data_IF_967635918753
#
_entry.id   IF_967635918753
#
_cell.length_a   1.000
_cell.length_b   1.000
_cell.length_c   1.000
_cell.angle_alpha   90.00
_cell.angle_beta   90.00
_cell.angle_gamma   90.00
#
_symmetry.space_group_name_H-M   'P 1'
#
loop_
_entity.id
_entity.type
_entity.pdbx_description
1 polymer ?
#
# COMPACT_ATOMS: atom_id res chain seq x y z
N UNK A 1 13.48 51.76 -21.72
CA UNK A 1 13.41 51.50 -20.10
C UNK A 1 12.29 50.44 -19.56
N UNK A 2 12.92 49.12 -19.59
CA UNK A 2 12.50 48.30 -18.64
C UNK A 2 11.12 48.22 -18.40
N UNK A 3 11.07 47.10 -18.90
CA UNK A 3 10.44 45.83 -18.04
C UNK A 3 10.44 44.70 -19.07
N UNK A 4 10.98 44.14 -19.21
CA UNK A 4 10.67 42.68 -19.61
C UNK A 4 10.46 41.51 -17.94
N UNK A 5 9.37 41.01 -18.32
CA UNK A 5 9.22 40.18 -17.04
C UNK A 5 9.56 39.01 -17.91
N UNK A 6 10.87 38.85 -16.88
CA UNK A 6 11.28 37.25 -16.64
C UNK A 6 10.36 36.35 -16.29
N UNK A 7 8.76 35.74 -16.67
CA UNK A 7 8.51 34.85 -15.98
C UNK A 7 9.22 33.42 -16.38
N UNK A 8 10.48 33.86 -14.97
CA UNK A 8 11.49 32.26 -14.72
C UNK A 8 10.07 30.87 -15.16
N UNK A 9 10.37 30.56 -16.29
CA UNK A 9 9.97 29.02 -16.45
C UNK A 9 10.21 28.31 -15.22
N UNK A 10 9.21 27.51 -14.56
CA UNK A 10 9.84 27.20 -13.83
C UNK A 10 9.33 25.36 -14.24
N UNK A 11 10.36 24.49 -14.54
CA UNK A 11 9.96 23.46 -15.52
C UNK A 11 8.83 22.61 -14.78
N UNK A 12 7.78 22.26 -15.31
CA UNK A 12 6.89 21.14 -14.73
C UNK A 12 7.84 20.09 -14.45
N UNK A 13 7.67 20.21 -13.28
CA UNK A 13 7.56 18.41 -12.25
C UNK A 13 7.00 17.43 -12.76
N UNK A 14 7.33 16.32 -12.97
CA UNK A 14 6.74 15.30 -13.74
C UNK A 14 6.33 14.22 -12.44
N UNK A 15 5.36 13.86 -12.99
CA UNK A 15 4.74 12.65 -11.63
C UNK A 15 5.83 11.84 -10.66
N UNK A 16 6.59 11.23 -11.63
CA UNK A 16 7.51 10.70 -11.22
C UNK A 16 8.71 11.72 -10.05
N UNK A 17 8.81 13.00 -10.74
CA UNK A 17 9.80 13.39 -9.58
C UNK A 17 8.74 13.75 -8.73
N UNK A 18 7.91 14.36 -8.64
CA UNK A 18 6.70 14.84 -7.38
C UNK A 18 6.24 13.25 -6.70
N UNK A 19 6.41 11.81 -7.45
CA UNK A 19 6.16 10.61 -6.70
C UNK A 19 7.68 10.32 -5.35
N UNK A 20 9.21 10.64 -6.25
CA UNK A 20 9.92 10.59 -5.50
C UNK A 20 10.26 11.37 -4.53
N UNK A 21 10.15 12.91 -4.90
CA UNK A 21 10.00 13.87 -3.51
C UNK A 21 9.26 13.44 -2.37
N UNK A 22 8.13 13.47 -2.63
CA UNK A 22 6.74 12.40 -1.33
C UNK A 22 7.63 11.32 -1.01
N UNK A 23 7.89 10.10 -1.44
CA UNK A 23 8.39 9.19 -0.91
C UNK A 23 9.73 9.31 0.04
N UNK A 24 10.05 10.68 -0.39
CA UNK A 24 11.69 10.91 0.17
C UNK A 24 11.14 10.55 2.13
N UNK A 25 10.27 11.24 2.14
CA UNK A 25 9.79 11.70 3.70
C UNK A 25 8.67 10.95 3.96
N UNK A 26 7.72 10.53 3.02
CA UNK A 26 6.63 9.31 3.61
C UNK A 26 6.31 8.36 2.86
N UNK A 27 7.72 7.84 2.74
CA UNK A 27 7.67 5.48 2.40
C UNK A 27 7.33 5.13 3.46
N UNK A 28 6.19 4.81 3.10
CA UNK A 28 6.95 3.08 4.28
C UNK A 28 7.18 2.00 3.83
N UNK A 29 8.23 1.41 3.85
CA UNK A 29 9.35 0.30 3.46
C UNK A 29 8.35 -1.16 3.37
N UNK A 30 8.69 -1.88 2.41
CA UNK A 30 7.89 -3.36 3.09
C UNK A 30 8.36 -4.21 4.32
N UNK A 31 8.11 -4.95 4.88
CA UNK A 31 8.45 -5.80 5.86
C UNK A 31 8.52 -7.17 5.48
N UNK A 32 9.47 -7.58 5.14
CA UNK A 32 9.61 -8.71 4.03
C UNK A 32 10.82 -9.41 4.73
N UNK A 33 10.34 -10.34 5.68
CA UNK A 33 11.39 -11.12 6.58
C UNK A 33 11.70 -12.48 5.45
N UNK A 34 12.82 -13.09 5.54
CA UNK A 34 13.35 -14.11 4.53
C UNK A 34 12.25 -15.11 4.72
N UNK A 35 12.19 -15.58 6.34
CA UNK A 35 11.27 -16.74 7.14
C UNK A 35 9.93 -16.34 6.95
N UNK A 36 9.65 -15.26 5.81
CA UNK A 36 7.68 -14.89 5.22
C UNK A 36 7.51 -15.72 4.51
N UNK A 37 6.45 -16.31 4.62
CA UNK A 37 5.55 -17.50 4.23
C UNK A 37 4.04 -17.17 3.88
N UNK A 38 3.98 -15.82 4.05
CA UNK A 38 1.90 -15.13 3.88
C UNK A 38 2.92 -13.78 3.97
N UNK A 39 2.29 -13.30 2.49
CA UNK A 39 2.69 -11.62 2.21
C UNK A 39 1.08 -11.53 2.10
N UNK A 40 0.85 -10.34 3.16
CA UNK A 40 -0.43 -9.31 2.98
C UNK A 40 0.07 -7.99 1.44
N UNK A 41 -0.84 -7.58 0.93
CA UNK A 41 -0.87 -6.85 -0.08
C UNK A 41 -1.73 -5.44 0.50
N UNK A 42 -1.86 -4.77 0.31
CA UNK A 42 -2.74 -3.49 1.32
C UNK A 42 -2.39 -2.38 0.20
N UNK A 43 -3.63 -1.59 0.29
CA UNK A 43 -3.90 -0.54 -0.46
C UNK A 43 -2.79 0.28 -0.50
N UNK A 44 -2.40 1.33 0.46
CA UNK A 44 -1.45 2.16 0.57
C UNK A 44 -1.14 2.73 2.67
N UNK A 45 -0.01 3.46 2.79
CA UNK A 45 -0.40 3.62 4.51
C UNK A 45 -0.57 4.63 4.91
N UNK A 46 -1.12 4.92 6.08
CA UNK A 46 -1.98 6.07 6.44
C UNK A 46 -0.77 6.30 7.71
N UNK A 47 -1.65 7.52 8.05
CA UNK A 47 -0.91 8.64 9.42
C UNK A 47 -0.34 7.73 10.44
N UNK A 48 -0.32 6.15 10.94
CA UNK A 48 -0.07 5.44 11.93
C UNK A 48 1.13 4.59 11.12
N UNK A 49 1.20 3.97 10.45
CA UNK A 49 1.82 3.53 9.20
C UNK A 49 3.36 4.69 9.14
N UNK A 50 2.65 5.97 8.80
CA UNK A 50 3.87 6.74 9.09
C UNK A 50 4.81 7.11 10.11
N UNK A 51 3.87 7.27 11.32
CA UNK A 51 4.36 7.58 12.37
C UNK A 51 5.23 6.14 13.32
N UNK A 52 4.76 4.87 12.67
CA UNK A 52 5.47 3.66 13.10
C UNK A 52 6.75 3.05 12.36
N UNK A 53 6.83 3.55 10.68
CA UNK A 53 7.62 3.54 9.86
C UNK A 53 7.30 1.86 9.16
N UNK A 54 5.96 1.35 9.68
CA UNK A 54 5.83 0.13 9.10
C UNK A 54 4.60 -0.13 8.55
N UNK A 55 4.30 -0.95 7.47
CA UNK A 55 2.77 -1.12 7.04
C UNK A 55 1.76 -1.72 8.03
N UNK A 56 0.81 -1.83 8.23
CA UNK A 56 -0.62 -2.25 8.93
C UNK A 56 -0.20 -1.92 10.30
N UNK A 57 0.19 -0.24 11.06
CA UNK A 57 0.33 0.11 12.04
C UNK A 57 -0.99 0.66 12.51
N UNK A 58 -1.77 1.00 11.62
CA UNK A 58 -3.42 1.43 12.25
C UNK A 58 -4.34 0.18 12.55
N UNK A 59 -5.68 1.10 13.09
CA UNK A 59 -6.59 -0.17 13.35
C UNK A 59 -7.16 -1.52 12.66
N UNK A 60 -6.57 -1.28 11.47
CA UNK A 60 -6.42 -2.38 10.42
C UNK A 60 -5.71 -4.02 10.79
N UNK A 61 -4.03 -3.09 11.50
CA UNK A 61 -3.54 -3.95 12.23
C UNK A 61 -3.64 -4.57 13.34
N UNK A 62 -4.69 -3.87 13.85
CA UNK A 62 -5.45 -4.64 14.75
C UNK A 62 -6.41 -5.68 14.71
N UNK A 63 -6.94 -5.43 13.95
CA UNK A 63 -8.31 -6.33 13.24
C UNK A 63 -7.05 -7.41 12.40
N UNK A 64 -6.15 -7.53 12.38
CA UNK A 64 -5.64 -8.69 11.34
C UNK A 64 -4.76 -9.55 12.57
N UNK A 65 -3.82 -8.51 13.52
CA UNK A 65 -3.03 -9.01 14.37
C UNK A 65 -4.40 -10.37 15.36
N UNK A 66 -5.71 -9.95 16.14
CA UNK A 66 -6.29 -10.26 16.52
C UNK A 66 -6.58 -11.54 16.08
N UNK A 67 -6.62 -12.18 14.97
CA UNK A 67 -6.91 -12.91 13.75
C UNK A 67 -6.47 -13.81 13.59
N UNK A 68 -4.78 -13.59 13.12
CA UNK A 68 -3.53 -14.18 12.64
C UNK A 68 -3.31 -14.61 14.28
N UNK A 69 -2.58 -13.99 15.04
CA UNK A 69 -2.02 -14.05 16.22
C UNK A 69 -2.93 -14.16 17.20
N UNK A 70 -3.96 -14.18 17.77
CA UNK A 70 -5.17 -14.64 18.81
C UNK A 70 -4.68 -13.76 19.53
N UNK A 71 -3.53 -12.08 19.60
CA UNK A 71 -2.88 -11.30 20.19
C UNK A 71 -3.65 -9.58 20.02
N UNK A 72 -3.92 -9.13 21.60
CA UNK A 72 -3.94 -7.63 21.46
C UNK A 72 -2.82 -7.46 20.46
N UNK A 73 -2.85 -5.30 20.13
CA UNK A 73 -1.52 -4.87 19.12
C UNK A 73 -2.04 -4.96 18.04
N UNK A 74 -0.87 -4.03 17.19
CA UNK A 74 -0.95 -3.42 15.26
C UNK A 74 -0.11 -4.50 15.05
N UNK A 75 -0.53 -5.15 13.76
CA UNK A 75 0.07 -6.38 13.35
C UNK A 75 1.61 -6.21 12.59
N UNK A 76 1.66 -4.41 12.09
CA UNK A 76 2.69 -4.11 11.74
C UNK A 76 3.92 -3.86 12.65
N UNK A 77 3.36 -3.29 13.89
CA UNK A 77 4.50 -3.34 14.80
C UNK A 77 4.96 -4.75 15.25
N UNK A 78 3.97 -5.50 15.44
CA UNK A 78 4.01 -6.54 16.50
C UNK A 78 4.78 -7.88 15.70
N UNK A 79 4.47 -7.60 13.94
CA UNK A 79 5.41 -8.63 13.09
C UNK A 79 7.14 -8.13 13.37
N UNK A 80 6.93 -6.51 13.20
CA UNK A 80 8.34 -5.69 13.12
C UNK A 80 9.52 -6.21 14.63
N UNK A 81 8.89 -6.67 15.50
CA UNK A 81 9.59 -6.60 16.10
C UNK A 81 10.51 -7.99 16.72
N UNK A 82 10.00 -8.77 16.01
CA UNK A 82 10.33 -10.45 15.71
C UNK A 82 10.07 -11.04 14.01
N UNK A 83 11.06 -10.70 13.06
CA UNK A 83 10.13 -10.70 11.60
C UNK A 83 9.85 -12.54 11.36
N UNK A 84 11.06 -13.00 11.88
CA UNK A 84 11.54 -14.12 11.54
C UNK A 84 10.20 -14.82 12.32
N UNK A 85 9.76 -14.88 13.77
CA UNK A 85 9.03 -15.96 14.32
C UNK A 85 7.91 -16.03 13.75
N UNK A 86 7.14 -15.21 12.97
CA UNK A 86 6.03 -14.58 12.59
C UNK A 86 5.57 -14.97 10.86
N UNK A 87 6.68 -15.40 10.10
CA UNK A 87 6.33 -15.48 8.65
C UNK A 87 5.64 -15.15 8.40
N UNK A 88 5.65 -13.71 8.61
CA UNK A 88 4.11 -12.86 7.53
C UNK A 88 5.38 -11.76 6.98
N UNK A 89 4.88 -11.25 5.92
CA UNK A 89 5.29 -10.18 5.21
C UNK A 89 4.40 -9.23 4.96
N UNK A 90 4.34 -8.09 4.83
CA UNK A 90 3.37 -6.96 4.54
C UNK A 90 3.96 -5.93 3.39
N UNK A 91 3.01 -5.51 2.82
CA UNK A 91 3.57 -4.41 1.39
C UNK A 91 2.33 -3.46 1.28
N UNK A 92 2.09 -2.94 0.25
CA UNK A 92 1.57 -2.19 0.10
C UNK A 92 1.74 -1.64 -1.69
N UNK A 93 0.57 -1.68 -2.38
CA UNK A 93 0.58 -1.14 -3.36
C UNK A 93 1.13 0.17 -3.95
N UNK A 94 0.60 0.94 -3.19
CA UNK A 94 1.27 2.39 -3.02
C UNK A 94 2.27 2.37 -1.66
N UNK A 95 3.58 2.61 -1.82
CA UNK A 95 4.15 2.99 -0.73
C UNK A 95 4.18 4.09 -0.16
N UNK A 96 3.55 4.82 -0.25
CA UNK A 96 3.46 6.59 0.28
C UNK A 96 1.72 6.54 0.25
N UNK A 97 1.56 7.19 1.52
CA UNK A 97 -0.41 7.36 1.84
C UNK A 97 -0.97 8.20 0.18
N UNK A 98 -1.90 7.41 -0.15
CA UNK A 98 -2.53 7.94 -1.16
C UNK A 98 -3.71 8.82 -0.50
N UNK A 99 -4.12 9.08 0.55
CA UNK A 99 -4.80 10.16 1.35
C UNK A 99 -4.49 11.59 1.31
N UNK A 100 -4.75 12.58 1.05
CA UNK A 100 -3.70 13.90 1.36
C UNK A 100 -3.87 14.26 2.93
N UNK A 101 -4.78 13.75 3.65
CA UNK A 101 -5.16 13.74 5.06
C UNK A 101 -3.99 13.28 5.81
N UNK A 102 -3.36 12.33 5.39
CA UNK A 102 -2.41 11.39 5.67
C UNK A 102 -1.10 12.88 6.31
N UNK A 103 -0.90 13.54 5.35
CA UNK A 103 0.11 14.67 5.39
C UNK A 103 -0.17 15.20 5.58
N UNK A 104 -1.09 15.97 6.68
CA UNK A 104 -1.71 17.27 7.08
C UNK A 104 -1.10 17.69 8.72
N UNK A 105 -0.14 17.13 8.93
CA UNK A 105 0.82 16.90 10.10
C UNK A 105 2.01 17.77 10.20
N UNK A 106 2.51 17.51 8.55
CA UNK A 106 3.95 17.90 8.33
C UNK A 106 3.87 19.54 7.60
N UNK A 107 4.29 19.81 8.40
CA UNK A 107 4.20 21.74 8.01
C UNK A 107 5.51 22.17 7.21
N UNK A 108 6.11 21.34 6.53
CA UNK A 108 7.10 21.71 5.41
C UNK A 108 6.38 21.19 4.08
N UNK A 109 4.82 20.37 3.76
CA UNK A 109 4.54 19.85 3.07
C UNK A 109 3.58 20.95 2.42
N UNK A 110 3.52 21.40 1.40
CA UNK A 110 2.43 22.12 0.77
C UNK A 110 1.64 21.18 -0.39
N UNK A 111 0.46 20.61 0.10
CA UNK A 111 0.23 19.83 -0.95
C UNK A 111 -0.19 20.32 -2.14
N UNK A 112 -0.65 22.09 -2.29
CA UNK A 112 -0.87 22.82 -3.52
C UNK A 112 0.51 23.15 -4.28
N UNK A 113 1.40 22.76 -4.02
CA UNK A 113 2.57 22.78 -4.82
C UNK A 113 2.64 21.56 -5.71
N UNK A 114 2.30 21.22 -4.98
CA UNK A 114 1.97 19.89 -6.54
C UNK A 114 0.99 19.41 -7.54
N UNK A 115 0.68 20.52 -7.86
CA UNK A 115 -0.61 20.98 -8.74
C UNK A 115 -1.83 19.88 -8.41
N UNK A 116 -2.25 18.89 -9.50
CA UNK A 116 -3.02 17.75 -9.22
C UNK A 116 -2.71 16.26 -9.00
N UNK A 117 -1.18 16.16 -8.58
CA UNK A 117 -0.64 15.26 -7.69
C UNK A 117 -1.41 14.39 -6.49
N UNK A 118 -1.85 15.09 -5.81
CA UNK A 118 -2.26 14.61 -4.29
C UNK A 118 -4.09 14.54 -5.10
N UNK A 119 -4.75 15.19 -5.85
CA UNK A 119 -5.75 14.27 -6.44
C UNK A 119 -5.95 13.70 -7.21
N UNK A 120 -5.14 13.26 -8.02
CA UNK A 120 -4.70 11.87 -8.72
C UNK A 120 -4.65 10.95 -7.88
N UNK A 121 -3.79 11.11 -6.58
CA UNK A 121 -3.91 9.56 -5.64
C UNK A 121 -5.21 9.70 -4.94
N UNK A 122 -5.63 10.30 -4.67
CA UNK A 122 -6.89 10.29 -3.93
C UNK A 122 -8.03 9.45 -4.93
N UNK A 123 -7.61 9.86 -6.18
CA UNK A 123 -8.80 9.75 -7.19
C UNK A 123 -8.58 8.08 -7.74
N UNK A 124 -7.34 7.60 -8.14
CA UNK A 124 -6.52 6.63 -7.84
C UNK A 124 -7.14 5.53 -7.40
N UNK A 125 -6.76 5.97 -5.69
CA UNK A 125 -7.39 5.23 -4.21
C UNK A 125 -8.90 4.74 -4.32
N UNK A 126 -9.62 6.18 -4.79
CA UNK A 126 -11.33 5.86 -4.54
C UNK A 126 -12.18 5.31 -6.06
N UNK A 127 -11.07 5.32 -6.87
CA UNK A 127 -11.13 5.08 -8.65
C UNK A 127 -11.99 5.88 -8.69
N UNK A 128 -12.19 7.46 -8.70
CA UNK A 128 -13.05 8.75 -9.17
C UNK A 128 -12.07 9.00 -9.82
N UNK A 129 -12.26 8.92 -11.22
CA UNK A 129 -11.74 9.83 -12.01
C UNK A 129 -12.48 11.22 -12.56
N UNK A 130 -13.43 11.83 -12.33
CA UNK A 130 -14.40 13.07 -12.35
C UNK A 130 -13.58 14.36 -12.05
N UNK A 131 -13.11 14.91 -13.70
CA UNK A 131 -12.25 16.07 -13.25
C UNK A 131 -11.16 16.18 -13.36
N UNK A 132 -10.44 14.71 -13.30
CA UNK A 132 -9.12 14.70 -13.97
C UNK A 132 -8.52 14.20 -14.93
N UNK A 133 -7.02 14.63 -15.16
CA UNK A 133 -6.48 14.59 -16.66
C UNK A 133 -6.51 12.97 -17.21
N UNK A 134 -6.88 12.56 -18.09
CA UNK A 134 -6.92 10.99 -18.54
C UNK A 134 -5.48 11.26 -18.70
N UNK A 135 -4.50 11.73 -19.03
CA UNK A 135 -3.11 10.95 -19.85
C UNK A 135 -2.53 11.40 -17.80
N UNK A 136 -2.65 11.94 -17.43
CA UNK A 136 -1.66 11.50 -15.93
C UNK A 136 -2.32 10.69 -15.12
N UNK A 137 -3.78 10.50 -14.90
CA UNK A 137 -3.94 9.72 -14.65
C UNK A 137 -3.62 8.26 -15.04
N UNK A 138 -3.62 7.96 -16.14
CA UNK A 138 -2.94 6.93 -16.86
C UNK A 138 -0.92 6.68 -16.46
N UNK A 139 -0.65 8.26 -16.19
CA UNK A 139 1.04 7.86 -16.05
C UNK A 139 1.09 7.29 -14.30
N UNK A 140 0.19 8.29 -13.89
CA UNK A 140 0.43 8.04 -12.02
C UNK A 140 -0.30 6.53 -11.80
N UNK A 141 -1.06 6.46 -12.75
CA UNK A 141 -1.63 4.66 -12.32
C UNK A 141 -0.50 3.49 -13.25
N UNK A 142 0.47 3.98 -14.49
CA UNK A 142 1.79 3.05 -14.64
C UNK A 142 2.71 3.10 -13.54
N UNK A 143 3.13 4.40 -13.32
CA UNK A 143 4.02 4.58 -12.07
C UNK A 143 3.82 3.96 -10.84
N UNK A 144 2.67 3.95 -10.15
CA UNK A 144 2.60 2.49 -8.98
C UNK A 144 2.83 1.09 -9.60
N UNK A 145 2.24 1.08 -10.72
CA UNK A 145 2.12 -0.75 -11.11
C UNK A 145 3.87 -0.59 -11.16
N UNK A 146 4.53 -0.17 -11.78
CA UNK A 146 5.78 -0.50 -12.51
C UNK A 146 6.17 -0.64 -10.67
N UNK A 147 6.63 0.64 -9.82
CA UNK A 147 6.72 0.15 -8.54
C UNK A 147 6.36 -0.77 -7.70
N UNK A 148 5.33 -1.27 -7.88
CA UNK A 148 4.82 -2.83 -7.69
C UNK A 148 5.26 -3.58 -7.88
N UNK A 149 5.81 -3.76 -9.32
CA UNK A 149 6.02 -5.11 -10.36
C UNK A 149 7.41 -5.13 -10.17
N UNK A 150 8.43 -4.57 -9.45
CA UNK A 150 9.27 -4.30 -9.44
C UNK A 150 9.70 -4.90 -7.63
N UNK A 151 9.05 -4.80 -7.11
CA UNK A 151 8.74 -5.21 -5.47
C UNK A 151 8.51 -6.60 -5.62
N UNK A 152 7.44 -7.04 -6.15
CA UNK A 152 6.36 -8.29 -6.41
C UNK A 152 8.14 -9.26 -7.23
N UNK A 153 8.37 -8.94 -8.37
CA UNK A 153 9.71 -9.11 -8.71
C UNK A 153 10.60 -10.41 -7.73
N UNK A 154 10.96 -9.50 -6.75
CA UNK A 154 12.03 -9.86 -5.92
C UNK A 154 11.19 -11.04 -5.15
N UNK A 155 10.25 -11.61 -5.32
CA UNK A 155 8.88 -12.04 -4.48
C UNK A 155 9.16 -13.36 -5.12
N UNK A 156 9.49 -13.45 -6.95
CA UNK A 156 9.08 -14.83 -7.53
C UNK A 156 9.76 -15.74 -7.32
N UNK A 157 10.79 -15.73 -6.86
CA UNK A 157 11.64 -17.25 -6.23
C UNK A 157 11.01 -17.55 -4.88
N UNK A 158 10.14 -17.10 -3.95
CA UNK A 158 9.99 -17.44 -2.82
C UNK A 158 8.94 -18.24 -2.93
N UNK A 159 9.16 -19.35 -1.98
CA UNK A 159 7.64 -20.42 -1.95
C UNK A 159 6.47 -19.71 -0.94
N UNK A 160 5.43 -18.54 -1.50
CA UNK A 160 4.81 -17.83 -0.36
C UNK A 160 3.39 -18.09 -0.72
N UNK A 161 2.19 -17.65 0.27
CA UNK A 161 1.32 -16.91 -0.17
C UNK A 161 0.80 -16.12 -0.12
N UNK A 162 0.41 -15.50 -1.00
CA UNK A 162 -0.18 -13.58 -1.73
C UNK A 162 -0.72 -13.55 -1.23
N UNK A 163 -1.43 -12.62 -0.52
CA UNK A 163 -3.19 -11.98 0.09
C UNK A 163 -3.29 -10.96 0.15
N UNK A 164 -3.63 -10.30 -1.63
CA UNK A 164 -4.04 -9.17 -1.92
C UNK A 164 -5.78 -8.37 -0.83
N UNK A 165 -5.24 -7.89 -0.17
CA UNK A 165 -6.47 -7.48 1.18
C UNK A 165 -7.22 -6.10 -0.05
N UNK A 166 -8.65 -6.78 -0.67
CA UNK A 166 -9.56 -5.68 -0.51
C UNK A 166 -9.35 -4.96 -2.54
N UNK A 167 -10.32 -4.52 -2.90
CA UNK A 167 -9.94 -4.34 -3.87
C UNK A 167 -9.70 -4.05 -4.68
N UNK A 168 -8.98 -2.53 -4.04
CA UNK A 168 -7.69 -1.70 -4.64
C UNK A 168 -6.66 -2.52 -4.82
N UNK A 169 -6.21 -3.67 -3.99
CA UNK A 169 -4.81 -4.56 -3.72
C UNK A 169 -5.02 -5.82 -4.94
N UNK A 170 -6.58 -6.33 -4.83
CA UNK A 170 -6.72 -7.14 -5.98
C UNK A 170 -6.68 -6.71 -7.07
N UNK A 171 -7.19 -5.35 -7.84
CA UNK A 171 -6.48 -4.95 -9.13
C UNK A 171 -5.35 -4.72 -8.95
N UNK A 172 -5.01 -3.94 -8.23
CA UNK A 172 -3.52 -3.84 -8.58
C UNK A 172 -2.41 -4.78 -8.91
N UNK A 173 -2.66 -5.67 -7.82
CA UNK A 173 -1.98 -7.07 -7.95
C UNK A 173 -2.25 -7.54 -9.62
N UNK A 174 -3.80 -7.78 -10.07
CA UNK A 174 -3.63 -8.11 -11.19
C UNK A 174 -3.11 -7.66 -12.30
N UNK A 175 -3.27 -6.13 -12.19
CA UNK A 175 -2.91 -5.21 -13.02
C UNK A 175 -0.92 -4.91 -13.23
N UNK A 176 -0.47 -5.45 -12.18
CA UNK A 176 1.15 -5.60 -12.48
C UNK A 176 1.42 -6.56 -13.20
N UNK A 177 0.71 -7.65 -13.06
CA UNK A 177 0.65 -8.63 -14.17
C UNK A 177 2.04 -10.15 -13.93
N UNK A 178 2.53 -9.85 -12.62
CA UNK A 178 3.63 -10.77 -12.04
C UNK A 178 2.99 -12.17 -11.39
N UNK A 179 3.77 -13.13 -11.43
CA UNK A 179 2.95 -14.40 -11.45
C UNK A 179 4.00 -15.02 -11.16
N UNK A 180 3.89 -16.27 -10.15
CA UNK A 180 5.33 -17.18 -9.82
C UNK A 180 4.53 -18.65 -9.75
N UNK A 181 4.82 -19.77 -10.20
CA UNK A 181 4.31 -21.00 -9.76
C UNK A 181 4.70 -21.59 -8.72
N UNK A 182 5.41 -20.26 -7.38
CA UNK A 182 5.88 -20.45 -6.22
C UNK A 182 4.72 -20.01 -4.99
N UNK A 183 3.61 -18.77 -6.26
CA UNK A 183 3.02 -18.57 -5.34
C UNK A 183 1.55 -19.26 -5.24
N UNK A 184 1.28 -19.15 -3.58
CA UNK A 184 -0.60 -19.34 -4.03
C UNK A 184 -0.88 -17.96 -3.36
N UNK A 185 -2.07 -17.65 -4.15
CA UNK A 185 -2.93 -16.41 -4.48
C UNK A 185 -4.17 -16.30 -3.61
N UNK A 186 -4.04 -16.00 -2.33
CA UNK A 186 -5.50 -16.18 -1.88
C UNK A 186 -6.14 -14.91 -1.98
N UNK A 187 -7.57 -14.83 -3.41
CA UNK A 187 -8.38 -14.10 -3.32
C UNK A 187 -9.33 -13.70 -2.88
N UNK A 188 -9.98 -12.34 -2.97
CA UNK A 188 -11.09 -11.78 -2.59
C UNK A 188 -11.24 -11.91 -0.88
N UNK A 189 -10.29 -11.73 -0.17
CA UNK A 189 -10.14 -10.93 1.02
C UNK A 189 -10.24 -9.85 1.21
N UNK A 190 -11.10 -9.10 1.87
CA UNK A 190 -11.41 -8.05 2.27
C UNK A 190 -10.47 -7.20 2.68
N UNK A 191 -10.22 -6.04 2.44
CA UNK A 191 -9.47 -5.17 3.37
C UNK A 191 -10.17 -4.86 4.69
N UNK A 192 -9.02 -5.26 5.47
CA UNK A 192 -9.23 -5.44 7.04
C UNK A 192 -9.29 -3.97 7.88
N UNK A 193 -9.57 -2.53 7.16
CA UNK A 193 -10.67 -1.56 7.85
C UNK A 193 -12.01 -2.02 8.33
N UNK A 194 -12.37 -0.63 8.65
CA UNK A 194 -13.89 -0.81 8.92
C UNK A 194 -14.05 -2.27 10.06
N UNK A 195 -13.27 -2.53 10.43
CA UNK A 195 -13.73 -3.88 11.02
C UNK A 195 -13.97 -5.39 10.07
N UNK A 196 -13.82 -5.03 8.74
CA UNK A 196 -14.73 -6.34 8.25
C UNK A 196 -14.08 -7.66 8.25
N UNK A 197 -12.54 -7.50 8.74
CA UNK A 197 -12.39 -8.96 9.28
C UNK A 197 -13.24 -9.45 10.31
N UNK A 198 -13.98 -8.69 11.24
CA UNK A 198 -15.05 -9.17 12.32
C UNK A 198 -16.42 -9.14 12.20
N UNK A 199 -16.31 -9.05 10.43
CA UNK A 199 -18.20 -9.15 9.90
C UNK A 199 -18.47 -10.55 9.49
N UNK A 200 -19.56 -10.82 10.14
CA UNK A 200 -19.87 -11.77 9.60
C UNK A 200 -20.25 -13.05 7.88
N UNK A 201 -20.16 -11.60 7.20
CA UNK A 201 -20.40 -11.94 5.86
C UNK A 201 -18.69 -12.30 4.83
N UNK A 202 -17.66 -11.59 5.58
CA UNK A 202 -16.37 -12.42 5.54
C UNK A 202 -16.09 -13.93 6.21
N UNK A 203 -16.74 -14.36 7.54
CA UNK A 203 -16.40 -15.08 8.28
C UNK A 203 -15.32 -16.16 7.63
N UNK A 204 -16.07 -16.59 6.13
CA UNK A 204 -15.63 -17.85 5.75
C UNK A 204 -14.15 -17.59 5.32
N UNK A 205 -13.78 -16.55 4.70
CA UNK A 205 -12.56 -16.18 4.09
C UNK A 205 -11.77 -15.79 5.08
N UNK A 206 -12.16 -15.10 6.12
CA UNK A 206 -11.08 -14.96 7.07
C UNK A 206 -10.62 -16.29 8.20
N UNK A 207 -11.73 -17.23 8.16
CA UNK A 207 -11.47 -18.13 8.55
C UNK A 207 -10.18 -19.58 7.21
N UNK A 208 -10.38 -19.19 6.28
CA UNK A 208 -9.54 -19.56 5.35
C UNK A 208 -7.94 -18.79 5.19
N UNK A 209 -7.72 -17.78 5.37
CA UNK A 209 -6.91 -16.88 5.38
C UNK A 209 -5.80 -17.42 7.35
N UNK A 210 -6.68 -17.40 7.87
CA UNK A 210 -6.26 -18.14 9.20
C UNK A 210 -5.66 -19.74 9.54
N UNK A 211 -6.49 -20.65 8.74
CA UNK A 211 -6.05 -21.92 8.38
C UNK A 211 -4.92 -21.71 7.44
N UNK A 212 -4.43 -21.09 6.65
CA UNK A 212 -3.71 -21.28 5.69
C UNK A 212 -2.17 -20.63 6.46
N UNK A 213 -2.48 -19.34 7.48
CA UNK A 213 -1.53 -19.14 8.46
C UNK A 213 -0.87 -20.13 9.04
N UNK A 214 -1.81 -20.34 9.71
CA UNK A 214 -1.53 -22.30 10.10
C UNK A 214 -0.83 -23.12 10.49
N UNK A 215 -0.97 -23.25 8.85
CA UNK A 215 -0.54 -24.52 8.00
C UNK A 215 -1.68 -25.79 8.06
N UNK A 216 -3.01 -25.18 8.60
CA UNK A 216 -4.69 -26.24 8.67
C UNK A 216 -5.25 -26.05 7.30
N UNK A 217 -4.89 -25.92 6.04
CA UNK A 217 -5.32 -25.44 5.03
C UNK A 217 -5.10 -26.81 3.99
#
# INVERSE_FOLDING_TARGET
MKRETMISAREERTLRQMFDEIAESFRVPDLLPDSARMVFLLESPHTQELAHGVPVAGLSGGSMAKHLLGTGGKLGPVVGQDPERYGIGLMNVCPIPMQTAAYANDAQLRPEEYGDFFPLLEGLRASRKKGLEPSRWSELQALIMDHLRERLQTLVNRRITLVPCGAFAQKYFQLAGVTSPNWNVLTDVPHPSFNNWDKERYQGKIAEVVATYRGEA
#
